data_IF_126413191915
#
_entry.id   IF_126413191915
#
_cell.length_a   1.000
_cell.length_b   1.000
_cell.length_c   1.000
_cell.angle_alpha   90.00
_cell.angle_beta   90.00
_cell.angle_gamma   90.00
#
_symmetry.space_group_name_H-M   'P 1'
#
loop_
_entity.id
_entity.type
_entity.pdbx_description
1 polymer ?
#
# COMPACT_ATOMS: atom_id res chain seq x y z
N UNK A 1 8.99 -32.40 25.38
CA UNK A 1 7.47 -31.91 26.04
C UNK A 1 7.59 -30.43 24.76
N UNK A 2 6.99 -30.38 23.50
CA UNK A 2 7.32 -29.01 22.96
C UNK A 2 5.97 -28.29 22.83
N UNK A 3 5.34 -27.72 23.36
CA UNK A 3 3.68 -27.34 23.48
C UNK A 3 3.31 -27.13 22.34
N UNK A 4 2.94 -27.55 21.59
CA UNK A 4 2.41 -27.35 20.02
C UNK A 4 1.31 -26.41 20.66
N UNK A 5 1.35 -24.92 20.47
CA UNK A 5 -0.02 -24.04 20.80
C UNK A 5 -0.58 -24.39 19.34
N UNK A 6 -2.04 -24.75 19.51
CA UNK A 6 -3.12 -24.66 18.79
C UNK A 6 -3.18 -23.83 17.85
N UNK A 7 -2.92 -23.30 16.32
CA UNK A 7 -2.79 -22.32 16.13
C UNK A 7 -4.59 -21.98 15.55
N UNK A 8 -5.30 -21.07 16.36
CA UNK A 8 -6.43 -20.70 16.13
C UNK A 8 -6.82 -20.39 14.66
N UNK A 9 -7.85 -21.17 14.24
CA UNK A 9 -8.25 -21.35 13.23
C UNK A 9 -8.85 -19.97 12.86
N UNK A 10 -8.66 -18.87 12.92
CA UNK A 10 -9.12 -17.38 12.41
C UNK A 10 -9.51 -17.58 11.15
N UNK A 11 -10.92 -17.59 11.42
CA UNK A 11 -11.63 -17.62 9.48
C UNK A 11 -10.90 -15.85 8.78
N UNK A 12 -11.57 -16.59 7.35
CA UNK A 12 -10.34 -16.20 6.74
C UNK A 12 -10.82 -14.29 6.36
N UNK A 13 -12.12 -14.11 7.21
CA UNK A 13 -12.15 -12.39 7.32
C UNK A 13 -11.31 -12.02 8.09
N UNK A 14 -11.27 -12.94 9.33
CA UNK A 14 -10.46 -12.09 10.10
C UNK A 14 -9.22 -11.91 10.31
N UNK A 15 -8.41 -12.42 9.25
CA UNK A 15 -6.77 -12.56 8.76
C UNK A 15 -6.92 -11.33 8.29
N UNK A 16 -7.92 -11.21 6.96
CA UNK A 16 -7.84 -9.95 5.93
C UNK A 16 -8.22 -8.95 7.24
N UNK A 17 -8.82 -9.09 8.21
CA UNK A 17 -9.08 -7.71 8.97
C UNK A 17 -7.84 -7.15 9.55
N UNK A 18 -6.97 -8.39 10.14
CA UNK A 18 -5.74 -8.39 10.69
C UNK A 18 -4.75 -7.83 10.26
N UNK A 19 -4.48 -7.69 8.78
CA UNK A 19 -3.85 -7.81 7.85
C UNK A 19 -3.88 -6.16 7.88
N UNK A 20 -4.96 -5.75 7.64
CA UNK A 20 -6.00 -4.18 7.00
C UNK A 20 -5.25 -3.38 8.24
N UNK A 21 -5.61 -3.58 10.08
CA UNK A 21 -5.36 -3.10 10.94
C UNK A 21 -3.55 -3.05 11.49
N UNK A 22 -3.00 -3.83 10.43
CA UNK A 22 -1.13 -4.10 10.32
C UNK A 22 -0.85 -3.23 9.79
N UNK A 23 -1.42 -2.62 8.26
CA UNK A 23 -0.82 -2.16 7.51
C UNK A 23 -0.98 -0.51 7.77
N UNK A 24 -2.22 -0.46 8.54
CA UNK A 24 -3.09 0.82 8.40
C UNK A 24 -2.19 2.18 8.90
N UNK A 25 -0.91 1.41 10.18
CA UNK A 25 -0.19 3.04 10.92
C UNK A 25 0.75 3.10 9.60
N UNK A 26 0.86 2.53 8.36
CA UNK A 26 2.32 2.39 7.45
C UNK A 26 1.51 2.94 6.66
N UNK A 27 0.15 3.21 6.26
CA UNK A 27 -0.56 4.40 5.44
C UNK A 27 -0.30 5.65 5.41
N UNK A 28 -0.11 5.62 6.67
CA UNK A 28 0.11 7.74 7.47
C UNK A 28 1.25 8.25 6.55
N UNK A 29 2.07 7.68 7.04
CA UNK A 29 3.56 7.63 6.04
C UNK A 29 4.13 7.92 4.90
N UNK A 30 2.90 6.90 3.99
CA UNK A 30 2.76 6.76 2.08
C UNK A 30 2.11 7.82 1.72
N UNK A 31 0.84 8.30 2.50
CA UNK A 31 0.17 9.31 1.79
C UNK A 31 0.63 10.41 1.29
N UNK A 32 1.76 11.24 2.00
CA UNK A 32 2.22 12.09 1.87
C UNK A 32 3.44 12.03 0.36
N UNK A 33 4.12 10.64 0.14
CA UNK A 33 4.63 10.65 -1.13
C UNK A 33 3.27 10.58 -2.46
N UNK A 34 2.36 9.76 -1.99
CA UNK A 34 0.84 9.71 -2.87
C UNK A 34 0.53 11.08 -3.71
N UNK A 35 0.72 12.23 -2.88
CA UNK A 35 0.10 13.49 -2.90
C UNK A 35 1.38 14.29 -3.92
N UNK A 36 2.61 13.69 -3.49
CA UNK A 36 3.96 14.16 -4.05
C UNK A 36 3.91 14.16 -5.74
N UNK A 37 4.07 12.28 -5.82
CA UNK A 37 3.61 11.86 -7.32
C UNK A 37 2.46 12.37 -7.58
N UNK A 38 1.21 12.31 -7.42
CA UNK A 38 0.24 13.12 -8.16
C UNK A 38 0.45 14.10 -8.12
N UNK A 39 1.18 15.24 -7.64
CA UNK A 39 1.42 17.21 -8.10
C UNK A 39 1.99 16.76 -8.98
N UNK A 40 3.05 15.67 -9.05
CA UNK A 40 4.55 15.66 -10.04
C UNK A 40 3.56 15.47 -11.31
N UNK A 41 2.94 14.07 -11.30
CA UNK A 41 1.99 13.81 -12.47
C UNK A 41 0.87 14.26 -12.85
N UNK A 42 0.26 15.54 -12.66
CA UNK A 42 -0.23 16.94 -13.11
C UNK A 42 0.39 17.47 -14.09
N UNK A 43 1.63 18.20 -12.85
CA UNK A 43 2.48 19.01 -14.03
C UNK A 43 3.10 18.34 -14.86
N UNK A 44 3.83 17.09 -15.05
CA UNK A 44 4.12 16.30 -16.13
C UNK A 44 2.95 15.77 -17.14
N UNK A 45 2.12 16.65 -17.43
CA UNK A 45 0.51 16.09 -17.67
C UNK A 45 0.07 15.33 -18.52
N UNK A 46 0.57 14.09 -17.15
CA UNK A 46 -0.23 12.63 -17.24
C UNK A 46 -1.83 12.59 -16.54
N UNK A 47 -2.08 11.83 -17.78
CA UNK A 47 -3.72 12.03 -17.37
C UNK A 47 -3.89 11.55 -16.27
N UNK A 48 -5.20 12.16 -15.39
CA UNK A 48 -5.38 11.42 -14.13
C UNK A 48 -5.74 10.00 -14.10
N UNK A 49 -6.04 9.08 -14.96
CA UNK A 49 -6.05 7.63 -15.06
C UNK A 49 -4.97 6.79 -15.08
N UNK A 50 -4.19 7.18 -16.01
CA UNK A 50 -2.84 6.89 -16.18
C UNK A 50 -2.00 7.40 -14.63
N UNK A 51 -1.97 8.47 -14.28
CA UNK A 51 -1.13 8.76 -12.89
C UNK A 51 -2.23 7.27 -12.07
N UNK A 52 -3.28 7.62 -11.78
CA UNK A 52 -3.71 6.00 -10.87
C UNK A 52 -3.19 5.21 -10.87
N UNK A 53 -3.43 4.34 -12.30
CA UNK A 53 -2.80 3.21 -12.76
C UNK A 53 -1.17 2.95 -12.62
N UNK A 54 -0.43 4.25 -12.23
CA UNK A 54 0.92 4.05 -12.15
C UNK A 54 1.40 3.73 -10.69
N UNK A 55 0.14 4.18 -9.71
CA UNK A 55 0.40 4.20 -8.16
C UNK A 55 0.05 2.58 -8.28
N UNK A 56 -0.90 1.69 -9.30
CA UNK A 56 -1.28 0.41 -8.34
C UNK A 56 -0.17 -0.80 -9.46
N UNK A 57 0.61 -0.37 -10.40
CA UNK A 57 1.05 -0.79 -11.45
C UNK A 57 2.25 -0.94 -11.45
N UNK A 58 3.11 -0.54 -11.07
CA UNK A 58 4.22 0.37 -11.26
C UNK A 58 4.77 0.30 -9.50
N UNK A 59 6.01 -0.51 -9.52
CA UNK A 59 6.77 -0.66 -8.34
C UNK A 59 7.96 0.27 -8.25
N UNK A 60 8.59 1.13 -9.07
CA UNK A 60 9.50 1.28 -8.81
C UNK A 60 10.19 2.50 -8.05
N UNK A 61 9.28 2.54 -6.78
CA UNK A 61 10.19 3.40 -5.65
C UNK A 61 10.51 4.47 -5.56
N UNK A 62 11.86 5.06 -4.99
CA UNK A 62 12.19 6.53 -5.10
C UNK A 62 12.77 6.50 -6.48
N UNK A 63 12.85 5.91 -7.36
CA UNK A 63 13.05 5.99 -8.82
C UNK A 63 12.03 6.74 -9.65
N UNK A 64 10.30 6.54 -9.25
CA UNK A 64 9.39 7.45 -9.77
C UNK A 64 9.41 8.73 -10.04
N UNK A 65 10.50 9.33 -8.66
CA UNK A 65 10.57 10.78 -8.45
C UNK A 65 11.65 11.46 -9.53
N UNK A 66 12.19 10.85 -10.29
CA UNK A 66 13.53 11.00 -11.07
C UNK A 66 12.92 11.32 -12.45
#
# INVERSE_FOLDING_TARGET
>A
MTTHTPAESLTNRHQFWRGVRGVLPILLGVFPFGMIYGALARQSGISVPAAQAMSSIVFAGSAQFI
#
